data_IF_648646653043
#
_entry.id   IF_648646653043
#
_cell.length_a   1.000
_cell.length_b   1.000
_cell.length_c   1.000
_cell.angle_alpha   90.00
_cell.angle_beta   90.00
_cell.angle_gamma   90.00
#
_symmetry.space_group_name_H-M   'P 1'
#
loop_
_entity.id
_entity.type
_entity.pdbx_description
1 polymer ?
#
# COMPACT_ATOMS: atom_id res chain seq x y z
N UNK A 1 -11.69 4.27 -1.98
CA UNK A 1 -11.82 2.91 -3.03
C UNK A 1 -12.08 1.51 -1.88
N UNK A 2 -13.11 0.79 -2.55
CA UNK A 2 -13.03 -0.10 -2.00
C UNK A 2 -13.05 -1.43 -2.88
N UNK A 3 -11.44 -1.63 -3.24
CA UNK A 3 -11.01 -2.75 -3.69
C UNK A 3 -11.24 -4.29 -3.18
N UNK A 4 -11.58 -5.47 -4.03
CA UNK A 4 -11.88 -6.61 -4.27
C UNK A 4 -11.04 -7.50 -4.88
N UNK A 5 -11.26 -8.49 -4.20
CA UNK A 5 -10.17 -9.74 -4.57
C UNK A 5 -10.87 -10.18 -5.87
N UNK A 6 -9.66 -10.33 -7.17
CA UNK A 6 -9.93 -10.34 -8.23
C UNK A 6 -9.77 -8.83 -9.20
N UNK A 7 -9.97 -7.51 -8.44
CA UNK A 7 -9.56 -6.30 -9.14
C UNK A 7 -7.94 -6.28 -9.68
N UNK A 8 -7.55 -5.58 -9.99
CA UNK A 8 -6.25 -5.04 -10.67
C UNK A 8 -6.17 -3.25 -10.10
N UNK A 9 -5.15 -3.17 -9.41
CA UNK A 9 -4.93 -1.65 -9.07
C UNK A 9 -4.14 -1.30 -9.75
N UNK A 10 -3.80 -0.36 -10.51
CA UNK A 10 -3.45 0.63 -11.87
C UNK A 10 -3.08 -0.37 -13.06
N UNK A 11 -4.12 -1.56 -12.98
CA UNK A 11 -4.09 -2.38 -13.88
C UNK A 11 -2.42 -2.97 -13.92
N UNK A 12 -2.18 -3.61 -12.98
CA UNK A 12 -0.88 -4.18 -12.93
C UNK A 12 -1.01 -4.69 -11.63
N UNK A 13 -1.68 -4.81 -10.30
CA UNK A 13 -1.47 -5.57 -9.58
C UNK A 13 -2.55 -6.29 -9.06
N UNK A 14 -2.67 -7.11 -9.01
CA UNK A 14 -3.78 -8.60 -9.06
C UNK A 14 -4.01 -8.74 -7.56
N UNK A 15 -5.44 -8.41 -6.93
CA UNK A 15 -5.41 -8.18 -5.88
C UNK A 15 -5.53 -9.95 -5.29
N UNK A 16 -4.83 -10.82 -4.65
CA UNK A 16 -5.32 -12.03 -4.50
C UNK A 16 -6.19 -12.46 -2.63
N UNK A 17 -5.88 -11.49 -2.27
CA UNK A 17 -6.26 -11.77 -0.40
C UNK A 17 -6.31 -9.96 0.10
N UNK A 18 -7.03 -9.65 0.99
CA UNK A 18 -7.47 -8.46 1.25
C UNK A 18 -7.01 -9.22 2.90
N UNK A 19 -6.31 -8.03 3.87
CA UNK A 19 -5.86 -8.15 5.49
C UNK A 19 -6.59 -6.64 5.30
N UNK A 20 -7.20 -6.60 6.35
CA UNK A 20 -7.63 -5.25 7.40
C UNK A 20 -7.71 -5.58 8.76
N UNK A 21 -6.79 -4.19 9.34
CA UNK A 21 -6.45 -4.14 10.46
C UNK A 21 -7.03 -3.32 11.24
N UNK A 22 -6.46 -2.39 12.30
CA UNK A 22 -7.45 -1.15 13.09
C UNK A 22 -6.88 0.14 12.48
N UNK A 23 -5.79 0.53 11.55
CA UNK A 23 -5.34 1.36 11.02
C UNK A 23 -5.77 1.37 9.75
N UNK A 24 -5.16 0.02 8.65
CA UNK A 24 -4.94 0.03 7.75
C UNK A 24 -5.30 -1.32 6.82
N UNK A 25 -5.60 -1.46 5.39
CA UNK A 25 -5.71 -2.59 4.68
C UNK A 25 -4.32 -2.94 3.92
N UNK A 26 -3.93 -3.92 3.85
CA UNK A 26 -3.08 -4.70 3.18
C UNK A 26 -3.56 -5.35 1.61
N UNK A 27 -3.30 -5.38 1.01
CA UNK A 27 -3.70 -6.25 -0.09
C UNK A 27 -2.48 -6.92 -0.70
N UNK A 28 -2.74 -8.30 -0.84
CA UNK A 28 -1.71 -9.11 -1.19
C UNK A 28 -2.71 -8.94 -2.56
N UNK A 29 -1.23 -8.92 -3.41
CA UNK A 29 -0.99 -9.04 -4.78
C UNK A 29 -0.27 -9.85 -5.15
N UNK A 30 -0.54 -10.08 -6.97
CA UNK A 30 0.65 -10.63 -8.11
C UNK A 30 0.72 -9.63 -8.50
N UNK A 31 2.16 -9.20 -9.04
CA UNK A 31 2.28 -7.93 -9.74
C UNK A 31 2.77 -8.62 -11.35
N UNK A 32 2.08 -8.45 -12.03
CA UNK A 32 2.20 -8.90 -13.60
C UNK A 32 3.19 -8.38 -14.99
N UNK A 33 3.74 -6.91 -14.22
CA UNK A 33 5.33 -6.24 -14.29
C UNK A 33 6.36 -7.27 -14.17
N UNK A 34 6.52 -7.05 -13.14
CA UNK A 34 7.95 -8.04 -12.83
C UNK A 34 7.36 -9.58 -12.23
N UNK A 35 6.38 -10.32 -12.26
CA UNK A 35 5.96 -11.31 -12.20
C UNK A 35 5.96 -12.25 -10.62
N UNK A 36 6.14 -11.06 -9.77
CA UNK A 36 6.05 -11.27 -7.92
C UNK A 36 5.39 -11.14 -7.09
N UNK A 37 4.78 -11.97 -5.99
CA UNK A 37 4.18 -11.13 -5.18
C UNK A 37 4.34 -10.09 -4.61
N UNK A 38 3.69 -9.25 -4.30
CA UNK A 38 3.49 -8.08 -3.80
C UNK A 38 2.73 -7.79 -2.59
N UNK A 39 3.36 -7.13 -1.23
CA UNK A 39 2.25 -6.23 -0.41
C UNK A 39 1.97 -4.85 -0.97
N UNK A 40 0.47 -4.44 -1.35
CA UNK A 40 0.24 -3.14 -0.76
C UNK A 40 -0.10 -2.43 0.06
N UNK A 41 0.17 -1.56 1.06
CA UNK A 41 -0.56 -1.11 1.99
C UNK A 41 -1.22 0.05 2.32
N UNK A 42 -2.57 0.66 3.00
CA UNK A 42 -3.02 1.59 2.62
C UNK A 42 -3.37 2.10 4.01
N UNK A 43 -4.20 2.99 4.74
CA UNK A 43 -5.23 3.53 5.80
C UNK A 43 -6.68 2.87 5.24
N UNK A 44 -7.72 3.06 5.94
CA UNK A 44 -8.88 2.90 5.88
C UNK A 44 -9.28 4.19 5.44
N UNK A 45 -10.49 3.79 4.87
CA UNK A 45 -10.89 5.60 3.99
C UNK A 45 -11.76 6.33 5.55
N UNK A 46 -12.17 6.12 6.09
CA UNK A 46 -12.72 6.77 7.18
C UNK A 46 -11.78 7.73 7.91
N UNK A 47 -9.89 7.58 7.70
CA UNK A 47 -8.94 8.23 8.04
C UNK A 47 -8.50 9.76 6.77
N UNK A 48 -9.57 9.45 5.77
CA UNK A 48 -9.13 10.50 4.41
C UNK A 48 -9.40 11.86 5.12
N UNK A 49 -10.39 12.03 5.82
CA UNK A 49 -11.15 13.07 6.46
C UNK A 49 -9.61 14.35 6.72
N UNK A 50 -8.86 13.42 7.78
CA UNK A 50 -8.17 14.04 8.00
C UNK A 50 -6.40 14.47 7.36
N UNK A 51 -6.24 15.33 7.22
CA UNK A 51 -4.69 15.90 6.57
C UNK A 51 -4.09 15.36 7.10
N UNK A 52 -3.68 15.32 8.59
CA UNK A 52 -2.33 15.00 9.39
C UNK A 52 -2.32 13.47 9.31
N UNK A 53 -3.57 12.64 8.96
CA UNK A 53 -3.67 11.41 9.45
C UNK A 53 -2.59 11.03 7.87
N UNK A 54 -3.37 11.40 6.73
CA UNK A 54 -2.57 11.56 5.54
C UNK A 54 -0.98 11.94 5.11
N UNK A 55 -0.72 12.65 6.05
CA UNK A 55 0.43 13.15 6.13
C UNK A 55 1.67 12.40 6.53
N UNK A 56 0.72 12.49 7.87
CA UNK A 56 1.60 11.18 8.59
C UNK A 56 2.13 10.00 8.86
N UNK A 57 1.10 9.55 7.99
CA UNK A 57 1.03 8.09 6.76
C UNK A 57 2.43 8.24 5.86
N UNK A 58 2.07 8.76 5.05
CA UNK A 58 3.05 9.46 3.90
C UNK A 58 4.32 9.60 4.13
N UNK A 59 4.83 10.31 5.30
CA UNK A 59 5.91 10.15 5.64
C UNK A 59 6.35 9.59 5.89
N UNK A 60 5.72 8.72 6.83
CA UNK A 60 6.22 7.00 7.12
C UNK A 60 6.60 6.58 6.46
N UNK A 61 5.91 6.42 5.55
CA UNK A 61 6.25 5.22 3.80
C UNK A 61 7.10 5.61 3.32
N UNK A 62 7.39 7.14 2.86
CA UNK A 62 8.41 7.44 2.51
C UNK A 62 9.81 7.52 3.01
N UNK A 63 9.83 7.48 4.51
CA UNK A 63 10.51 7.39 5.62
C UNK A 63 11.28 5.99 5.37
N UNK A 64 10.08 4.87 4.73
CA UNK A 64 10.15 3.59 4.80
C UNK A 64 11.35 2.94 3.69
N UNK A 65 10.49 3.77 2.81
CA UNK A 65 11.10 3.64 1.39
C UNK A 65 12.98 3.87 1.02
N UNK A 66 13.05 4.88 1.84
CA UNK A 66 14.51 5.31 2.04
C UNK A 66 15.27 4.31 3.04
N UNK A 67 15.11 3.32 3.53
CA UNK A 67 16.00 2.37 4.38
C UNK A 67 16.63 1.49 3.29
N UNK A 68 17.56 0.97 3.67
CA UNK A 68 18.53 0.19 2.79
C UNK A 68 18.09 -1.10 3.38
N UNK A 69 18.26 -2.04 1.94
CA UNK A 69 17.91 -3.35 2.42
C UNK A 69 18.39 -4.20 3.12
N UNK A 70 18.03 -4.46 4.17
CA UNK A 70 18.22 -5.17 5.47
C UNK A 70 17.39 -6.58 5.14
N UNK A 71 18.26 -7.69 6.37
CA UNK A 71 17.75 -8.22 6.82
C UNK A 71 16.64 -8.84 7.46
N UNK A 72 16.29 -8.07 8.41
CA UNK A 72 15.34 -7.63 9.41
C UNK A 72 14.58 -6.84 8.84
N UNK A 73 14.14 -6.34 7.81
CA UNK A 73 12.87 -5.02 7.82
C UNK A 73 12.55 -5.88 6.44
N UNK A 74 11.23 -5.71 6.43
CA UNK A 74 10.78 -5.52 4.68
C UNK A 74 11.34 -4.43 3.91
N UNK A 75 11.51 -4.53 3.09
CA UNK A 75 11.93 -3.78 1.74
C UNK A 75 10.30 -2.54 1.44
N UNK A 76 10.36 -1.54 1.63
CA UNK A 76 9.43 -0.59 0.93
C UNK A 76 10.22 -0.67 -0.66
N UNK A 77 9.28 -0.54 -1.37
CA UNK A 77 9.73 0.15 -2.44
C UNK A 77 9.73 1.43 -2.92
N UNK A 78 8.22 2.25 -3.14
CA UNK A 78 7.80 3.06 -3.33
C UNK A 78 6.27 3.96 -2.62
N UNK A 79 6.26 5.02 -2.94
CA UNK A 79 4.68 5.11 -2.35
C UNK A 79 4.03 6.04 -3.55
N UNK A 80 2.92 5.40 -4.02
CA UNK A 80 1.70 5.92 -4.95
C UNK A 80 1.04 6.44 -4.08
N UNK A 81 0.04 8.11 -4.99
CA UNK A 81 -0.77 8.47 -4.35
C UNK A 81 -2.11 7.73 -5.07
N UNK A 82 -3.18 7.14 -5.56
CA UNK A 82 -4.36 6.71 -5.77
C UNK A 82 -5.42 7.42 -5.64
N UNK A 83 -5.96 8.24 -6.50
CA UNK A 83 -7.55 9.00 -6.07
C UNK A 83 -7.03 9.77 -4.51
N UNK A 84 -5.75 10.57 -4.25
CA UNK A 84 -5.99 10.93 -2.97
C UNK A 84 -5.84 10.15 -2.01
N UNK A 85 -5.39 8.74 -1.65
CA UNK A 85 -5.08 7.97 -0.87
C UNK A 85 -3.92 7.48 -1.32
N UNK A 86 -3.11 7.52 -0.30
CA UNK A 86 -1.03 7.20 -0.43
C UNK A 86 -1.19 5.50 -0.47
N UNK A 87 -0.41 4.62 -0.91
CA UNK A 87 -0.41 3.55 -1.47
C UNK A 87 1.35 3.18 -0.98
N UNK A 88 1.46 2.25 -0.13
CA UNK A 88 3.10 1.54 -0.21
C UNK A 88 3.21 0.32 -0.33
#
# INVERSE_FOLDING_TARGET
>A
MNWQIGDEIENRYEIHDIKQGGFGIVYLCYDHEFKEPVAIKTFQARFLSSQKVIDDFTNEAITWTKLDKHKNIVKAFYVENIEGQPYI
#
